data_IF_377727474464
#
_entry.id   IF_377727474464
#
_cell.length_a   1.000
_cell.length_b   1.000
_cell.length_c   1.000
_cell.angle_alpha   90.00
_cell.angle_beta   90.00
_cell.angle_gamma   90.00
#
_symmetry.space_group_name_H-M   'P 1'
#
loop_
_entity.id
_entity.type
_entity.pdbx_description
1 polymer ?
#
# COMPACT_ATOMS: atom_id res chain seq x y z
N UNK A 1 30.99 -17.42 -4.70
CA UNK A 1 30.97 -15.83 -4.72
C UNK A 1 29.94 -15.42 -5.12
N UNK A 2 28.97 -16.14 -5.48
CA UNK A 2 28.25 -15.14 -6.41
C UNK A 2 26.91 -15.79 -5.99
N UNK A 3 26.90 -17.35 -6.09
CA UNK A 3 25.63 -17.70 -4.88
C UNK A 3 25.08 -17.50 -3.65
N UNK A 4 25.85 -17.37 -2.85
CA UNK A 4 25.28 -16.67 -1.75
C UNK A 4 25.30 -15.17 -1.65
N UNK A 5 25.54 -14.49 -2.51
CA UNK A 5 24.56 -13.06 -3.14
C UNK A 5 23.42 -13.37 -3.40
N UNK A 6 23.00 -14.08 -3.96
CA UNK A 6 21.62 -13.95 -4.70
C UNK A 6 20.68 -15.24 -3.63
N UNK A 7 20.91 -15.79 -2.74
CA UNK A 7 20.18 -16.58 -1.88
C UNK A 7 19.77 -15.36 -0.86
N UNK A 8 21.21 -14.25 -0.49
CA UNK A 8 20.80 -13.29 0.73
C UNK A 8 20.19 -12.65 -0.30
N UNK A 9 20.24 -11.74 -1.03
CA UNK A 9 19.27 -11.00 -1.94
C UNK A 9 17.50 -11.43 -1.52
N UNK A 10 17.85 -12.46 -2.44
CA UNK A 10 16.15 -13.67 -2.01
C UNK A 10 15.11 -13.16 -0.69
N UNK A 11 16.08 -14.01 0.09
CA UNK A 11 15.90 -13.47 1.62
C UNK A 11 15.34 -12.21 1.97
N UNK A 12 16.31 -11.32 1.58
CA UNK A 12 15.84 -9.51 1.98
C UNK A 12 14.44 -9.05 1.01
N UNK A 13 14.49 -9.60 0.20
CA UNK A 13 13.28 -9.21 -1.36
C UNK A 13 12.25 -10.03 -0.37
N UNK A 14 12.04 -10.77 0.42
CA UNK A 14 10.51 -11.74 1.00
C UNK A 14 10.73 -11.05 2.42
N UNK A 15 11.80 -10.45 3.01
CA UNK A 15 11.57 -9.89 4.56
C UNK A 15 10.98 -8.48 3.97
N UNK A 16 11.39 -7.76 2.76
CA UNK A 16 10.65 -6.60 2.29
C UNK A 16 9.46 -6.49 1.89
N UNK A 17 8.81 -7.39 1.54
CA UNK A 17 7.65 -7.88 1.01
C UNK A 17 6.54 -7.79 2.35
N UNK A 18 7.07 -8.56 3.24
CA UNK A 18 6.02 -8.78 4.33
C UNK A 18 6.14 -7.19 4.93
N UNK A 19 7.33 -6.83 4.79
CA UNK A 19 6.94 -5.53 5.48
C UNK A 19 6.23 -4.25 5.16
N UNK A 20 6.56 -4.52 3.34
CA UNK A 20 5.09 -3.31 2.74
C UNK A 20 3.95 -3.93 3.29
N UNK A 21 3.67 -5.29 2.75
CA UNK A 21 2.37 -5.82 3.08
C UNK A 21 1.89 -4.69 4.64
N UNK A 22 2.60 -5.26 5.67
CA UNK A 22 2.47 -4.60 7.15
C UNK A 22 2.07 -2.99 6.57
N UNK A 23 2.69 -2.71 6.08
CA UNK A 23 2.52 -0.88 5.79
C UNK A 23 1.23 -0.60 5.05
N UNK A 24 1.12 -1.39 4.14
CA UNK A 24 -0.11 -1.23 3.15
C UNK A 24 -1.43 -1.55 4.38
N UNK A 25 -1.42 -2.85 5.15
CA UNK A 25 -2.45 -2.76 5.96
C UNK A 25 -2.71 -1.56 7.07
N UNK A 26 -1.56 -1.30 7.75
CA UNK A 26 -1.87 -0.20 8.99
C UNK A 26 -2.16 1.02 7.61
N UNK A 27 -1.88 1.18 6.71
CA UNK A 27 -2.49 2.76 5.67
C UNK A 27 -4.02 2.59 5.78
N UNK A 28 -4.62 1.27 5.77
CA UNK A 28 -6.13 1.26 5.75
C UNK A 28 -6.99 1.83 7.17
N UNK A 29 -6.40 1.89 7.93
CA UNK A 29 -7.27 2.83 9.05
C UNK A 29 -7.68 4.15 9.04
N UNK A 30 -5.99 4.60 8.34
CA UNK A 30 -5.97 6.47 8.34
C UNK A 30 -6.68 6.95 6.70
N UNK A 31 -6.73 5.89 6.00
CA UNK A 31 -7.76 5.91 5.12
C UNK A 31 -9.22 6.25 4.78
N UNK A 32 -9.09 4.95 5.83
CA UNK A 32 -10.68 4.46 6.25
C UNK A 32 -11.33 5.85 7.12
N UNK A 33 -10.86 6.57 8.56
CA UNK A 33 -10.84 7.13 9.34
C UNK A 33 -10.55 8.16 9.55
N UNK A 34 -8.86 7.95 9.41
CA UNK A 34 -8.54 9.95 10.03
C UNK A 34 -8.88 10.43 8.53
N UNK A 35 -8.10 10.18 7.85
CA UNK A 35 -8.09 11.20 6.30
C UNK A 35 -9.83 11.82 6.08
N UNK A 36 -10.73 10.97 5.78
CA UNK A 36 -11.60 11.66 5.83
C UNK A 36 -12.69 11.90 6.67
N UNK A 37 -12.40 12.02 7.98
CA UNK A 37 -12.67 12.72 9.06
C UNK A 37 -13.60 14.28 9.03
N UNK A 38 -15.05 14.59 9.18
CA UNK A 38 -14.96 15.63 8.64
C UNK A 38 -15.80 16.57 7.61
N UNK A 39 -15.16 15.33 6.52
CA UNK A 39 -15.51 15.61 4.73
C UNK A 39 -16.43 14.75 4.64
N UNK A 40 -16.64 13.83 5.52
CA UNK A 40 -18.16 12.81 4.61
C UNK A 40 -17.88 11.90 3.86
N UNK A 41 -16.43 11.82 3.18
CA UNK A 41 -15.96 10.81 2.55
C UNK A 41 -15.64 9.83 2.88
N UNK A 42 -16.13 9.37 4.04
CA UNK A 42 -15.23 8.28 4.83
C UNK A 42 -15.80 6.96 3.47
N UNK A 43 -16.99 6.72 3.18
CA UNK A 43 -16.94 5.12 2.19
C UNK A 43 -16.11 5.86 0.77
N UNK A 44 -15.67 6.23 0.52
CA UNK A 44 -14.55 6.55 -0.39
C UNK A 44 -13.33 5.93 -0.05
N UNK A 45 -12.52 6.11 1.09
CA UNK A 45 -11.51 5.91 2.38
C UNK A 45 -11.53 4.24 2.27
N UNK A 46 -12.98 4.06 2.87
CA UNK A 46 -13.15 2.43 3.11
C UNK A 46 -12.91 1.44 1.77
N UNK A 47 -13.76 1.96 1.03
CA UNK A 47 -13.68 0.89 -0.33
C UNK A 47 -13.03 1.12 -1.12
N UNK A 48 -11.96 2.18 -1.60
CA UNK A 48 -10.77 2.20 -2.19
C UNK A 48 -9.56 1.50 -0.98
N UNK A 49 -9.58 2.28 -0.21
CA UNK A 49 -8.38 1.63 0.66
C UNK A 49 -8.51 0.51 1.49
N UNK A 50 -10.09 -0.10 0.91
CA UNK A 50 -10.33 -1.86 1.49
C UNK A 50 -10.15 -2.51 0.31
N UNK A 51 -9.97 -2.18 -1.27
CA UNK A 51 -9.68 -3.03 -2.40
C UNK A 51 -8.59 -2.69 -2.76
N UNK A 52 -7.53 -1.47 -2.10
CA UNK A 52 -6.18 -1.68 -1.93
C UNK A 52 -5.27 -2.76 -1.02
N UNK A 53 -5.72 -3.07 0.33
CA UNK A 53 -5.71 -3.50 1.26
C UNK A 53 -5.79 -5.28 0.32
N UNK A 54 -6.94 -5.84 -0.36
CA UNK A 54 -7.37 -7.02 -0.62
C UNK A 54 -6.44 -7.39 -2.15
N UNK A 55 -5.82 -6.38 -2.75
CA UNK A 55 -5.01 -6.65 -3.42
C UNK A 55 -3.55 -7.02 -3.20
N UNK A 56 -3.07 -6.11 -1.83
CA UNK A 56 -1.68 -5.94 -1.26
C UNK A 56 -1.85 -7.61 -0.78
N UNK A 57 -2.84 -8.22 -0.15
CA UNK A 57 -2.93 -9.86 0.31
C UNK A 57 -2.84 -10.87 -0.25
N UNK A 58 -3.29 -10.52 -1.59
CA UNK A 58 -3.63 -11.31 -2.80
C UNK A 58 -2.00 -11.18 -3.36
N UNK A 59 -1.97 -10.09 -3.90
CA UNK A 59 -0.57 -10.00 -4.10
C UNK A 59 1.05 -10.80 -3.22
N UNK A 60 0.53 -10.62 -2.43
CA UNK A 60 1.71 -11.12 -1.17
C UNK A 60 1.63 -12.80 -1.44
N UNK A 61 0.28 -13.17 -1.42
CA UNK A 61 0.11 -14.53 -1.25
C UNK A 61 -0.18 -15.37 -2.47
N UNK A 62 0.72 -14.94 -3.90
CA UNK A 62 0.58 -15.55 -4.93
C UNK A 62 1.57 -15.14 -5.69
N UNK A 63 2.65 -13.63 -5.46
CA UNK A 63 3.79 -13.27 -6.19
C UNK A 63 5.04 -13.22 -4.97
N UNK A 64 4.86 -13.41 -3.79
CA UNK A 64 6.00 -13.23 -2.57
C UNK A 64 7.07 -13.85 -2.98
N UNK A 65 8.46 -12.47 -3.04
CA UNK A 65 9.29 -12.90 -3.70
C UNK A 65 9.63 -12.95 -5.15
N UNK A 66 8.77 -12.40 -5.07
CA UNK A 66 9.25 -11.92 -7.15
C UNK A 66 9.45 -10.51 -7.27
N UNK A 67 9.77 -9.76 -8.20
CA UNK A 67 9.75 -8.21 -8.70
C UNK A 67 8.63 -7.75 -8.48
N UNK A 68 7.67 -8.67 -9.47
CA UNK A 68 6.05 -8.63 -10.01
C UNK A 68 5.30 -7.56 -8.56
N UNK A 69 6.13 -8.16 -7.30
CA UNK A 69 5.01 -7.85 -6.52
C UNK A 69 5.88 -6.03 -5.86
N UNK A 70 7.08 -6.37 -5.51
CA UNK A 70 7.70 -5.26 -5.39
C UNK A 70 7.15 -4.45 -6.78
N UNK A 71 6.60 -4.41 -7.42
CA UNK A 71 6.09 -2.95 -8.27
C UNK A 71 4.78 -2.98 -7.85
N UNK A 72 4.04 -3.86 -7.73
CA UNK A 72 2.70 -4.00 -7.34
C UNK A 72 2.38 -3.35 -6.12
N UNK A 73 3.37 -3.68 -5.39
CA UNK A 73 2.92 -2.90 -3.71
C UNK A 73 3.74 -1.08 -4.08
N UNK A 74 4.74 -0.88 -5.05
CA UNK A 74 5.19 0.38 -5.25
C UNK A 74 3.62 0.92 -5.87
N UNK A 75 3.14 0.64 -6.79
CA UNK A 75 1.87 0.64 -7.12
C UNK A 75 0.30 1.35 -6.30
N UNK A 76 0.51 0.18 -5.00
CA UNK A 76 -0.91 0.54 -4.07
C UNK A 76 0.10 1.43 -2.95
N UNK A 77 1.43 1.27 -2.37
CA UNK A 77 1.40 2.53 -1.75
C UNK A 77 1.31 3.97 -2.55
N UNK A 78 1.49 4.60 -3.88
CA UNK A 78 0.84 5.14 -4.62
C UNK A 78 -0.58 5.10 -4.97
N UNK A 79 -1.25 4.73 -4.41
CA UNK A 79 -2.55 4.20 -4.62
C UNK A 79 -3.28 5.50 -3.14
N UNK A 80 -2.17 5.33 -2.25
CA UNK A 80 -2.35 5.51 -1.13
C UNK A 80 -2.92 6.88 -1.16
N UNK A 81 -1.41 7.80 -1.65
CA UNK A 81 -1.49 8.94 -1.84
C UNK A 81 -2.53 9.32 -2.50
N UNK A 82 -3.02 8.92 -4.02
CA UNK A 82 -4.41 9.62 -4.42
C UNK A 82 -5.30 8.64 -3.69
N UNK A 83 -5.89 8.40 -2.76
CA UNK A 83 -7.11 8.30 -2.01
C UNK A 83 -6.97 9.61 -1.20
N UNK A 84 -5.85 9.92 -0.60
CA UNK A 84 -5.77 10.46 0.40
C UNK A 84 -6.45 12.43 -0.47
N UNK A 85 -5.87 12.08 -1.14
CA UNK A 85 -5.67 13.71 -1.82
C UNK A 85 -7.43 13.97 -1.97
N UNK A 86 -8.05 12.14 -2.79
CA UNK A 86 -9.27 12.45 -3.18
C UNK A 86 -10.67 12.38 -1.55
N UNK A 87 -10.10 12.21 -0.70
CA UNK A 87 -10.95 11.62 0.52
C UNK A 87 -10.86 13.29 0.93
N UNK A 88 -9.94 14.07 1.23
CA UNK A 88 -10.00 15.69 1.66
C UNK A 88 -10.58 16.91 0.14
N UNK A 89 -11.17 15.97 -1.33
CA UNK A 89 -11.49 16.56 -2.27
C UNK A 89 -10.50 17.58 -2.60
N UNK A 90 -9.34 17.35 -3.07
CA UNK A 90 -8.30 18.37 -3.33
C UNK A 90 -8.20 19.44 -1.76
N UNK A 91 -9.10 19.19 -0.61
CA UNK A 91 -8.67 20.56 0.35
C UNK A 91 -7.24 20.31 0.80
N UNK A 92 -6.63 19.23 0.32
CA UNK A 92 -5.04 18.83 0.76
C UNK A 92 -4.14 19.71 -0.58
N UNK A 93 -4.59 19.63 -1.78
CA UNK A 93 -3.99 20.48 -2.52
C UNK A 93 -3.82 21.98 -2.81
N UNK A 94 -4.59 22.39 -1.75
CA UNK A 94 -5.21 24.27 -1.57
C UNK A 94 -3.99 24.55 -0.56
N UNK A 95 -3.13 24.00 -0.15
CA UNK A 95 -2.47 24.45 0.85
C UNK A 95 -0.98 23.79 0.23
N UNK A 96 -1.03 23.66 -1.08
CA UNK A 96 0.76 23.29 -1.11
C UNK A 96 1.23 24.62 -2.32
#
# INVERSE_FOLDING_TARGET
MSELISVKLKSEAIKADRFLLLLLIIHFPFAAFIVPYGYGTMWIGIISGGVTVLLALLGYAFLRGTVLLQILNAILLMTYSAIFVTCQLGSIEMYF
#
